data_IF_498291317276
#
_entry.id   IF_498291317276
#
_cell.length_a   1.000
_cell.length_b   1.000
_cell.length_c   1.000
_cell.angle_alpha   90.00
_cell.angle_beta   90.00
_cell.angle_gamma   90.00
#
_symmetry.space_group_name_H-M   'P 1'
#
loop_
_entity.id
_entity.type
_entity.pdbx_description
1 polymer ?
#
# COMPACT_ATOMS: atom_id res chain seq x y z
N UNK A 1 8.37 19.79 -3.85
CA UNK A 1 7.82 18.10 -3.56
C UNK A 1 8.46 17.28 -4.00
N UNK A 2 9.32 17.04 -5.40
CA UNK A 2 9.96 16.14 -5.79
C UNK A 2 11.65 15.73 -5.01
N UNK A 3 11.68 16.80 -4.00
CA UNK A 3 13.11 16.61 -3.52
C UNK A 3 12.70 16.03 -2.33
N UNK A 4 11.40 15.69 -1.70
CA UNK A 4 10.83 15.12 -0.72
C UNK A 4 10.54 13.84 -0.78
N UNK A 5 10.08 13.56 -2.16
CA UNK A 5 10.04 11.92 -2.24
C UNK A 5 11.33 11.31 -2.54
N UNK A 6 12.39 12.19 -3.76
CA UNK A 6 13.91 11.67 -3.46
C UNK A 6 14.30 11.04 -2.56
N UNK A 7 14.19 11.98 -1.26
CA UNK A 7 14.52 12.05 0.07
C UNK A 7 14.44 10.66 0.80
N UNK A 8 13.07 10.13 0.49
CA UNK A 8 12.35 8.92 1.29
C UNK A 8 12.76 7.89 0.52
N UNK A 9 12.82 8.29 -1.08
CA UNK A 9 13.54 6.95 -1.84
C UNK A 9 15.39 6.39 -1.16
N UNK A 10 15.93 8.19 -1.05
CA UNK A 10 17.55 7.85 -0.52
C UNK A 10 17.61 6.85 0.67
N UNK A 11 16.62 7.17 1.73
CA UNK A 11 16.36 6.80 2.86
C UNK A 11 15.64 5.26 3.02
N UNK A 12 15.56 4.70 2.00
CA UNK A 12 15.06 3.23 2.15
C UNK A 12 15.87 2.30 1.15
N UNK A 13 17.06 2.83 0.29
CA UNK A 13 18.10 2.62 -0.72
C UNK A 13 18.67 1.27 0.07
N UNK A 14 18.96 1.11 1.34
CA UNK A 14 19.17 -0.48 1.87
C UNK A 14 18.13 -1.40 1.96
N UNK A 15 17.07 -0.56 1.77
CA UNK A 15 15.91 -1.72 1.78
C UNK A 15 15.75 -2.08 0.29
N UNK A 16 15.99 -1.49 -0.56
CA UNK A 16 15.84 -1.79 -2.12
C UNK A 16 16.25 -3.35 -2.50
N UNK A 17 17.04 -3.69 -2.44
CA UNK A 17 17.02 -5.19 -2.28
C UNK A 17 16.48 -6.46 -1.84
N UNK A 18 16.12 -5.66 -0.69
CA UNK A 18 14.83 -6.73 0.22
C UNK A 18 13.44 -6.79 -0.26
N UNK A 19 13.15 -5.30 -1.00
CA UNK A 19 12.19 -5.20 -1.50
C UNK A 19 11.54 -5.98 -2.80
N UNK A 20 13.10 -5.64 -3.50
CA UNK A 20 13.17 -6.59 -5.00
C UNK A 20 12.71 -7.98 -4.61
N UNK A 21 13.76 -8.52 -3.77
CA UNK A 21 13.76 -9.97 -3.83
C UNK A 21 12.47 -10.41 -3.15
N UNK A 22 12.11 -9.62 -2.51
CA UNK A 22 10.11 -9.96 -1.86
C UNK A 22 9.01 -9.89 -2.47
N UNK A 23 9.47 -8.94 -3.29
CA UNK A 23 8.60 -8.50 -4.89
C UNK A 23 8.21 -9.81 -5.64
N UNK A 24 9.42 -9.91 -5.92
CA UNK A 24 9.78 -11.05 -6.54
C UNK A 24 8.69 -12.80 -6.21
N UNK A 25 9.55 -12.74 -5.15
CA UNK A 25 9.41 -14.08 -4.26
C UNK A 25 7.98 -14.48 -3.58
N UNK A 26 7.20 -13.12 -2.98
CA UNK A 26 6.29 -13.26 -2.27
C UNK A 26 5.25 -14.20 -3.25
N UNK A 27 4.88 -13.15 -4.60
CA UNK A 27 3.93 -13.63 -5.36
C UNK A 27 3.91 -15.19 -5.36
N UNK A 28 5.10 -15.59 -5.85
CA UNK A 28 5.40 -17.23 -6.50
C UNK A 28 5.18 -17.87 -4.94
N UNK A 29 5.77 -17.79 -3.96
CA UNK A 29 5.25 -18.38 -2.82
C UNK A 29 3.66 -18.30 -2.33
N UNK A 30 3.27 -17.64 -2.38
CA UNK A 30 1.54 -17.61 -2.27
C UNK A 30 0.82 -18.50 -3.67
N UNK A 31 1.55 -17.89 -4.20
CA UNK A 31 0.72 -18.65 -5.67
C UNK A 31 0.74 -20.75 -5.49
N UNK A 32 2.25 -20.77 -5.05
CA UNK A 32 2.80 -22.40 -5.10
C UNK A 32 1.58 -22.46 -3.93
N UNK A 33 1.21 -22.27 -3.07
CA UNK A 33 0.48 -22.41 -1.76
C UNK A 33 -1.17 -22.28 -1.85
N UNK A 34 -1.39 -21.43 -2.63
CA UNK A 34 -3.30 -21.30 -2.93
C UNK A 34 -3.49 -22.13 -4.15
N UNK A 35 -2.42 -22.63 -4.94
CA UNK A 35 -3.13 -23.82 -6.18
C UNK A 35 -4.55 -23.85 -6.49
N UNK A 36 -5.46 -22.72 -7.04
CA UNK A 36 -6.82 -22.21 -7.24
C UNK A 36 -6.67 -21.01 -8.38
N UNK A 37 -8.23 -21.22 -8.72
CA UNK A 37 -8.43 -20.30 -9.80
C UNK A 37 -8.44 -18.63 -8.74
N UNK A 38 -7.82 -17.67 -9.41
CA UNK A 38 -7.61 -16.67 -8.66
C UNK A 38 -6.50 -16.32 -8.34
N UNK A 39 -5.52 -17.39 -7.66
CA UNK A 39 -4.11 -17.37 -7.21
C UNK A 39 -3.58 -15.83 -7.36
N UNK A 40 -3.64 -15.64 -8.53
CA UNK A 40 -2.57 -14.93 -8.81
C UNK A 40 -2.98 -13.23 -8.47
N UNK A 41 -4.41 -12.84 -8.07
CA UNK A 41 -4.95 -11.64 -7.84
C UNK A 41 -4.82 -11.62 -6.24
N UNK A 42 -5.03 -12.80 -5.45
CA UNK A 42 -4.75 -12.92 -3.81
C UNK A 42 -3.52 -12.92 -4.14
N UNK A 43 -2.33 -13.59 -4.26
CA UNK A 43 -0.95 -13.28 -4.16
C UNK A 43 -0.40 -11.92 -4.54
N UNK A 44 -1.11 -11.06 -5.77
CA UNK A 44 -0.63 -9.75 -5.56
C UNK A 44 -1.17 -9.20 -4.89
N UNK A 45 -2.37 -8.66 -4.26
CA UNK A 45 -3.06 -7.93 -2.88
C UNK A 45 -2.19 -8.40 -1.56
N UNK A 46 -2.04 -9.25 -1.10
CA UNK A 46 -1.18 -9.33 0.00
C UNK A 46 0.19 -8.97 -0.16
N UNK A 47 0.88 -9.46 -1.95
CA UNK A 47 2.55 -8.88 -1.33
C UNK A 47 2.43 -7.36 -1.64
N UNK A 48 1.58 -6.56 -1.92
CA UNK A 48 1.67 -4.96 -2.16
C UNK A 48 0.93 -4.59 -1.25
N UNK A 49 0.06 -5.18 -0.35
CA UNK A 49 -0.21 -4.94 1.32
C UNK A 49 0.88 -4.98 2.62
N UNK A 50 1.35 -5.53 1.90
CA UNK A 50 3.11 -6.41 3.16
C UNK A 50 4.26 -5.51 2.41
N UNK A 51 4.47 -5.54 1.15
CA UNK A 51 5.60 -4.32 1.06
C UNK A 51 5.24 -2.94 1.16
N UNK A 52 4.43 -1.99 0.99
CA UNK A 52 3.68 -0.76 1.17
C UNK A 52 4.02 -0.40 2.30
N UNK A 53 3.53 -1.60 3.22
CA UNK A 53 3.33 -1.68 4.95
C UNK A 53 5.00 -1.40 5.62
N UNK A 54 5.85 -2.91 5.22
CA UNK A 54 7.45 -2.70 5.57
C UNK A 54 7.93 -1.14 5.26
N UNK A 55 7.77 -1.13 3.94
CA UNK A 55 8.32 -0.08 3.24
C UNK A 55 8.18 1.55 3.86
N UNK A 56 6.71 1.65 3.99
CA UNK A 56 6.16 2.93 4.75
C UNK A 56 6.43 3.04 6.34
N UNK A 57 6.57 1.61 6.62
CA UNK A 57 6.64 2.03 8.11
C UNK A 57 8.33 2.07 8.51
N UNK A 58 9.19 1.64 7.60
CA UNK A 58 10.57 1.63 7.95
C UNK A 58 11.28 3.46 7.40
N UNK A 59 10.16 3.77 6.82
CA UNK A 59 10.29 5.47 5.90
C UNK A 59 9.62 6.24 7.41
N UNK A 60 9.25 5.65 7.79
CA UNK A 60 8.27 6.48 9.36
C UNK A 60 9.47 6.52 10.21
N UNK A 61 9.94 5.72 10.64
CA UNK A 61 10.87 4.88 11.81
C UNK A 61 12.22 5.60 11.54
N UNK A 62 12.85 5.86 10.23
CA UNK A 62 13.91 6.61 9.70
C UNK A 62 13.62 8.05 10.26
N UNK A 63 12.98 8.42 9.95
CA UNK A 63 11.99 9.91 10.15
C UNK A 63 12.10 10.47 11.46
N UNK A 64 11.54 9.52 12.65
CA UNK A 64 11.90 9.40 13.78
C UNK A 64 13.03 9.26 14.45
N UNK A 65 13.62 8.40 13.93
CA UNK A 65 15.49 7.64 14.30
C UNK A 65 16.07 9.03 14.03
N UNK A 66 15.82 9.77 13.11
CA UNK A 66 17.28 10.89 12.83
C UNK A 66 16.48 12.16 13.20
N UNK A 67 15.62 12.48 14.39
CA UNK A 67 15.21 13.48 14.77
C UNK A 67 14.15 14.33 13.30
N UNK A 68 14.14 13.72 12.56
CA UNK A 68 13.39 14.06 11.44
C UNK A 68 12.45 15.53 11.57
N UNK A 69 11.49 15.43 12.77
CA UNK A 69 10.79 16.85 12.81
C UNK A 69 11.71 17.88 12.97
N UNK A 70 12.83 17.37 13.68
CA UNK A 70 13.76 18.84 13.68
C UNK A 70 14.58 19.43 12.87
N UNK A 71 15.23 18.43 11.70
CA UNK A 71 15.45 18.93 10.33
C UNK A 71 14.70 19.22 9.54
N UNK A 72 13.04 18.21 9.60
CA UNK A 72 12.11 19.25 8.57
C UNK A 72 11.63 20.76 9.08
N UNK A 73 11.81 20.77 10.08
CA UNK A 73 11.41 22.62 11.22
C UNK A 73 12.52 23.33 10.26
N UNK A 74 13.66 23.18 9.82
CA UNK A 74 14.83 23.50 9.34
C UNK A 74 14.69 24.06 7.64
N UNK A 75 13.82 23.11 7.19
CA UNK A 75 13.40 23.08 6.04
C UNK A 75 12.12 23.66 5.19
N UNK A 76 12.24 24.55 4.51
CA UNK A 76 11.28 25.25 4.37
C UNK A 76 10.17 24.82 3.14
N UNK A 77 9.19 23.71 4.07
CA UNK A 77 8.53 23.23 3.14
C UNK A 77 7.40 23.08 4.58
N UNK A 78 6.65 23.00 3.38
CA UNK A 78 5.04 23.33 4.04
C UNK A 78 4.36 21.67 4.18
N UNK A 79 3.17 22.26 5.57
CA UNK A 79 2.93 20.87 6.59
C UNK A 79 1.91 20.12 5.08
N UNK A 80 1.17 20.82 4.47
CA UNK A 80 0.85 20.41 3.22
C UNK A 80 1.28 19.71 2.49
N UNK A 81 2.48 19.86 1.84
CA UNK A 81 3.55 19.07 1.35
C UNK A 81 4.34 17.74 1.90
N UNK A 82 4.59 17.97 2.94
CA UNK A 82 5.07 17.08 3.67
C UNK A 82 4.37 15.07 3.68
N UNK A 83 2.67 15.78 3.68
CA UNK A 83 1.56 15.08 3.60
C UNK A 83 1.29 14.46 2.66
N UNK A 84 1.29 15.47 1.50
CA UNK A 84 1.42 15.12 -0.21
C UNK A 84 2.27 13.93 -0.68
N UNK A 85 3.57 14.12 -0.11
CA UNK A 85 4.63 13.55 -0.49
C UNK A 85 4.44 12.28 0.05
N UNK A 86 3.86 11.70 1.57
CA UNK A 86 3.79 10.73 1.72
C UNK A 86 2.76 9.35 0.84
N UNK A 87 1.77 9.88 0.65
CA UNK A 87 0.90 9.54 -0.55
C UNK A 87 1.22 9.23 -1.61
N UNK A 88 2.33 10.37 -2.23
CA UNK A 88 2.92 10.15 -3.38
C UNK A 88 4.01 8.97 -3.58
N UNK A 89 4.56 8.98 -2.32
CA UNK A 89 5.10 8.05 -1.69
C UNK A 89 4.58 6.49 -2.06
N UNK A 90 3.50 6.19 -1.38
CA UNK A 90 2.75 4.93 -1.19
C UNK A 90 2.31 5.06 -2.95
N UNK A 91 2.12 5.87 -3.85
CA UNK A 91 1.50 6.05 -4.77
C UNK A 91 2.44 5.15 -6.21
N UNK A 92 3.82 5.89 -5.64
CA UNK A 92 5.05 5.38 -6.83
C UNK A 92 5.29 3.93 -5.94
N UNK A 93 5.41 3.06 -4.92
CA UNK A 93 5.59 2.15 -4.48
C UNK A 93 4.46 1.33 -4.98
N UNK A 94 3.32 1.46 -5.09
CA UNK A 94 2.53 0.53 -6.06
C UNK A 94 2.58 0.46 -7.55
N UNK A 95 3.16 1.68 -7.82
CA UNK A 95 3.20 1.36 -9.52
C UNK A 95 4.67 0.20 -9.76
N UNK A 96 5.76 0.74 -8.57
CA UNK A 96 7.12 0.01 -8.56
C UNK A 96 6.61 -1.56 -8.63
N UNK A 97 5.82 -2.00 -7.42
CA UNK A 97 5.63 -3.18 -7.21
C UNK A 97 4.90 -3.78 -8.22
N UNK A 98 3.89 -3.08 -9.33
CA UNK A 98 2.99 -3.81 -10.39
C UNK A 98 4.01 -4.29 -11.35
N UNK A 99 5.40 -3.29 -11.79
CA UNK A 99 6.21 -3.62 -12.72
C UNK A 99 7.00 -4.32 -11.70
N UNK A 100 7.25 -5.08 -11.19
CA UNK A 100 8.14 -6.01 -10.76
C UNK A 100 7.37 -7.52 -10.61
N UNK A 101 5.99 -7.16 -10.67
CA UNK A 101 5.09 -8.71 -10.35
C UNK A 101 4.89 -8.82 -11.93
N UNK A 102 4.95 -7.75 -12.62
CA UNK A 102 5.01 -8.00 -14.33
C UNK A 102 6.04 -8.73 -14.99
N UNK A 103 7.37 -8.32 -14.70
CA UNK A 103 8.67 -9.04 -14.39
C UNK A 103 9.14 -10.37 -13.83
N UNK A 104 8.25 -10.72 -12.52
CA UNK A 104 8.13 -11.63 -12.14
C UNK A 104 7.27 -12.78 -12.75
N UNK A 105 6.03 -12.48 -13.21
CA UNK A 105 5.26 -13.48 -14.11
C UNK A 105 5.57 -13.82 -15.86
N UNK A 106 6.66 -12.63 -15.99
CA UNK A 106 7.45 -13.11 -17.04
C UNK A 106 8.53 -14.18 -17.04
N UNK A 107 8.91 -13.84 -16.12
CA UNK A 107 10.38 -14.98 -15.54
C UNK A 107 10.10 -16.17 -15.07
N UNK A 108 9.09 -16.37 -14.87
CA UNK A 108 8.49 -17.49 -13.46
C UNK A 108 7.60 -19.08 -14.83
N UNK A 109 8.34 -19.91 -14.52
CA UNK A 109 7.51 -20.97 -15.76
C UNK A 109 6.29 -21.51 -14.83
N UNK A 110 6.05 -20.74 -13.93
CA UNK A 110 4.69 -21.11 -12.86
C UNK A 110 3.52 -20.45 -13.79
N UNK A 111 2.26 -20.94 -14.09
CA UNK A 111 1.38 -20.15 -14.51
C UNK A 111 0.52 -19.07 -13.67
N UNK A 112 1.78 -17.80 -13.72
CA UNK A 112 1.09 -16.40 -13.04
C UNK A 112 0.74 -16.05 -14.28
N UNK A 113 -0.46 -16.00 -14.49
CA UNK A 113 -1.53 -15.24 -15.48
C UNK A 113 -1.61 -13.77 -15.02
N UNK A 114 -1.40 -12.80 -16.18
CA UNK A 114 -1.55 -11.76 -16.35
C UNK A 114 -2.52 -10.91 -14.85
N UNK A 115 -2.60 -10.21 -14.12
CA UNK A 115 -3.38 -9.53 -13.55
C UNK A 115 -4.80 -8.68 -14.94
N UNK A 116 -5.71 -8.77 -14.12
CA UNK A 116 -7.00 -8.11 -14.90
C UNK A 116 -6.86 -6.86 -15.13
N UNK A 117 -7.50 -5.97 -15.91
CA UNK A 117 -7.61 -4.79 -15.07
C UNK A 117 -8.29 -3.95 -13.94
N UNK A 118 -9.82 -5.19 -13.93
CA UNK A 118 -10.41 -4.87 -12.88
C UNK A 118 -9.45 -5.52 -11.40
N UNK A 119 -8.67 -6.34 -11.23
CA UNK A 119 -7.92 -6.61 -10.30
C UNK A 119 -6.92 -5.84 -10.31
N UNK A 120 -6.25 -5.03 -10.74
CA UNK A 120 -5.40 -4.39 -10.28
C UNK A 120 -6.37 -2.65 -9.49
N UNK A 121 -7.46 -2.05 -10.65
CA UNK A 121 -8.19 -1.76 -9.70
C UNK A 121 -9.01 -1.75 -8.51
N UNK A 122 -8.88 -2.87 -8.19
CA UNK A 122 -9.81 -3.40 -6.92
C UNK A 122 -8.66 -3.47 -5.48
N UNK A 123 -7.12 -3.84 -6.13
CA UNK A 123 -6.07 -3.59 -5.24
C UNK A 123 -5.80 -2.53 -4.60
N UNK A 124 -6.17 -1.11 -5.92
CA UNK A 124 -5.77 -0.32 -5.36
C UNK A 124 -6.55 0.57 -4.48
N UNK A 125 -7.83 -0.02 -4.81
CA UNK A 125 -9.18 1.16 -3.86
C UNK A 125 -8.87 0.29 -2.23
N UNK A 126 -7.72 -1.12 -2.08
CA UNK A 126 -8.11 -1.79 -1.05
C UNK A 126 -7.08 -1.12 -0.35
N UNK A 127 -5.51 -0.52 -1.07
CA UNK A 127 -4.88 0.09 -0.77
C UNK A 127 -5.22 1.59 0.11
N UNK A 128 -6.50 2.18 -0.94
CA UNK A 128 -6.70 3.25 -0.37
C UNK A 128 -7.23 3.64 0.25
N UNK A 129 -8.07 2.07 0.86
CA UNK A 129 -8.83 2.66 2.10
C UNK A 129 -8.07 2.50 3.30
N UNK A 130 -6.95 1.08 3.18
CA UNK A 130 -5.62 0.93 4.55
C UNK A 130 -4.70 2.24 4.25
N UNK A 131 -4.42 2.73 3.37
CA UNK A 131 -3.56 3.71 3.82
C UNK A 131 -4.06 5.10 3.95
N UNK A 132 -5.57 5.40 3.44
CA UNK A 132 -6.67 6.22 4.04
C UNK A 132 -6.64 6.57 5.29
N UNK A 133 -6.91 5.31 6.09
CA UNK A 133 -7.03 5.21 7.51
C UNK A 133 -5.64 5.23 8.15
N UNK A 134 -4.63 4.74 8.14
CA UNK A 134 -3.68 4.45 8.56
C UNK A 134 -2.56 5.82 9.00
N UNK A 135 -2.87 6.34 7.54
CA UNK A 135 -2.08 7.60 7.62
C UNK A 135 -2.09 8.61 8.48
N UNK A 136 -3.43 8.84 8.65
CA UNK A 136 -4.03 9.77 9.59
C UNK A 136 -3.70 9.46 10.93
N UNK A 137 -3.86 8.37 11.26
CA UNK A 137 -3.64 7.56 12.69
C UNK A 137 -2.50 7.74 12.92
N UNK A 138 -1.64 7.52 11.74
CA UNK A 138 -0.06 7.59 12.55
C UNK A 138 0.40 9.18 12.61
N UNK A 139 -0.38 10.31 12.12
CA UNK A 139 -0.21 11.31 12.14
C UNK A 139 -1.01 12.21 13.72
N UNK A 140 -1.77 11.72 13.99
CA UNK A 140 -2.67 11.61 14.93
C UNK A 140 -1.76 10.96 16.74
N UNK A 141 -1.22 9.77 16.50
CA UNK A 141 -0.88 9.43 17.67
C UNK A 141 0.64 8.91 17.57
N UNK A 142 1.62 9.52 16.58
CA UNK A 142 3.03 9.45 16.27
C UNK A 142 3.30 8.12 16.04
N UNK A 143 4.66 7.95 15.48
CA UNK A 143 5.30 6.78 14.91
C UNK A 143 5.55 5.74 16.17
N UNK A 144 5.68 6.18 16.79
CA UNK A 144 6.04 5.14 18.24
C UNK A 144 4.89 4.47 18.49
N UNK A 145 3.81 4.93 18.85
CA UNK A 145 2.62 4.41 19.10
C UNK A 145 1.93 3.42 18.36
N UNK A 146 2.08 3.95 17.06
CA UNK A 146 1.54 3.40 15.65
C UNK A 146 2.55 2.05 15.04
N UNK A 147 4.01 2.23 15.04
CA UNK A 147 4.75 1.12 15.08
C UNK A 147 4.07 0.13 15.62
N UNK A 148 3.54 -0.80 16.65
CA UNK A 148 2.74 -1.73 17.26
C UNK A 148 2.09 -2.02 16.40
N UNK A 149 1.09 -1.50 16.28
CA UNK A 149 -0.01 -1.88 14.84
C UNK A 149 0.20 -2.10 14.02
N UNK A 150 1.24 -1.59 13.32
CA UNK A 150 2.36 -1.70 11.67
C UNK A 150 2.54 -2.95 12.00
N UNK A 151 3.90 -3.18 13.01
CA UNK A 151 4.21 -4.16 13.03
C UNK A 151 3.34 -5.59 13.47
N UNK A 152 2.10 -5.51 13.94
CA UNK A 152 1.35 -6.53 14.22
C UNK A 152 0.81 -6.43 12.96
N UNK A 153 0.07 -5.62 12.52
CA UNK A 153 -0.28 -5.81 10.55
C UNK A 153 0.39 -6.44 9.93
N UNK A 154 1.67 -6.19 9.97
CA UNK A 154 2.81 -6.80 9.22
C UNK A 154 2.81 -8.37 9.31
N UNK A 155 2.91 -8.60 10.70
CA UNK A 155 2.84 -10.42 11.01
C UNK A 155 1.62 -10.87 10.60
N UNK A 156 0.22 -10.34 10.82
CA UNK A 156 -1.12 -10.66 10.84
C UNK A 156 -1.32 -10.43 9.54
N UNK A 157 -1.22 -10.01 8.62
CA UNK A 157 -1.61 -9.58 6.86
C UNK A 157 -1.32 -10.95 6.25
N UNK A 158 0.27 -11.66 6.38
CA UNK A 158 0.41 -12.87 5.23
C UNK A 158 -0.36 -14.10 5.76
N UNK A 159 -0.64 -14.20 7.15
CA UNK A 159 -1.49 -15.53 7.92
C UNK A 159 -2.93 -15.09 7.68
N UNK A 160 -3.42 -14.07 7.65
CA UNK A 160 -5.19 -13.91 7.63
C UNK A 160 -5.59 -13.67 6.69
N UNK A 161 -4.82 -13.57 5.63
CA UNK A 161 -5.65 -13.02 4.58
C UNK A 161 -5.82 -14.16 3.83
N UNK A 162 -5.19 -14.92 3.43
CA UNK A 162 -5.28 -16.32 2.90
C UNK A 162 -7.01 -17.36 3.43
N UNK A 163 -6.70 -16.84 4.85
CA UNK A 163 -7.84 -18.04 5.78
C UNK A 163 -9.08 -16.97 4.90
N UNK A 164 -8.81 -15.79 5.14
CA UNK A 164 -10.14 -14.94 4.96
C UNK A 164 -10.97 -14.80 3.74
N UNK A 165 -9.95 -15.11 2.93
CA UNK A 165 -10.45 -15.31 1.40
C UNK A 165 -10.80 -16.83 1.26
N UNK A 166 -10.49 -17.94 1.90
CA UNK A 166 -10.76 -19.55 2.15
C UNK A 166 -11.81 -19.35 2.61
N UNK A 167 -12.52 -18.25 3.43
CA UNK A 167 -13.82 -18.14 4.19
C UNK A 167 -14.81 -17.27 3.17
N UNK A 168 -14.17 -16.50 2.95
CA UNK A 168 -15.32 -15.78 1.59
C UNK A 168 -15.99 -16.71 0.57
N UNK A 169 -15.00 -17.62 0.17
CA UNK A 169 -14.98 -18.37 -1.10
C UNK A 169 -16.39 -19.65 -0.73
N UNK A 170 -16.06 -19.94 0.58
CA UNK A 170 -17.29 -20.90 0.99
C UNK A 170 -18.23 -20.08 1.10
N UNK A 171 -18.93 -19.12 1.11
CA UNK A 171 -19.89 -18.12 1.14
C UNK A 171 -20.66 -18.27 0.39
N UNK A 172 -19.98 -18.62 -0.98
CA UNK A 172 -20.94 -18.04 -2.32
C UNK A 172 -21.73 -17.03 -2.25
N UNK A 173 -20.95 -15.62 -2.09
CA UNK A 173 -21.77 -14.45 -1.92
C UNK A 173 -21.98 -14.20 -3.56
N UNK A 174 -22.94 -13.90 -4.14
CA UNK A 174 -23.50 -13.70 -5.55
C UNK A 174 -23.65 -12.79 -5.52
N UNK A 175 -22.34 -11.67 -6.15
CA UNK A 175 -22.42 -10.45 -6.57
C UNK A 175 -22.93 -10.30 -7.95
N UNK A 176 -24.21 -10.98 -8.37
CA UNK A 176 -25.20 -10.98 -9.28
C UNK A 176 -24.72 -9.25 -10.43
N UNK A 177 -25.19 -8.23 -9.04
CA UNK A 177 -25.47 -6.82 -9.40
C UNK A 177 -24.15 -6.12 -9.90
N UNK A 178 -22.97 -6.80 -9.32
CA UNK A 178 -21.57 -6.32 -9.95
C UNK A 178 -21.87 -6.17 -11.79
N UNK A 179 -21.66 -7.64 -12.13
CA UNK A 179 -21.64 -8.44 -13.28
C UNK A 179 -22.53 -7.91 -14.38
N UNK A 180 -23.39 -7.13 -14.27
CA UNK A 180 -24.50 -6.10 -15.16
C UNK A 180 -23.82 -4.86 -15.23
N UNK A 181 -23.16 -4.38 -14.75
CA UNK A 181 -22.18 -2.91 -15.04
C UNK A 181 -21.30 -2.87 -16.07
N UNK A 182 -21.42 -2.36 -16.89
CA UNK A 182 -20.16 -2.19 -18.04
C UNK A 182 -18.83 -1.79 -17.51
N UNK A 183 -18.13 -2.54 -18.03
CA UNK A 183 -16.75 -2.93 -17.29
C UNK A 183 -16.16 -1.60 -17.40
N UNK A 184 -16.47 -0.46 -18.36
CA UNK A 184 -15.57 1.06 -18.50
C UNK A 184 -16.18 1.75 -17.04
N UNK A 185 -17.82 2.07 -16.87
CA UNK A 185 -18.22 2.14 -15.94
C UNK A 185 -17.64 1.72 -14.59
N UNK A 186 -17.82 0.46 -14.36
CA UNK A 186 -17.33 -0.25 -12.94
C UNK A 186 -15.83 0.50 -13.11
N UNK A 187 -14.86 0.66 -13.94
CA UNK A 187 -13.49 1.15 -13.77
C UNK A 187 -13.04 2.59 -12.89
N UNK A 188 -13.77 3.15 -13.90
CA UNK A 188 -14.54 4.94 -13.92
C UNK A 188 -14.51 4.82 -12.28
N UNK A 189 -15.94 3.94 -11.68
CA UNK A 189 -16.28 4.50 -10.48
C UNK A 189 -15.32 3.26 -9.22
N UNK A 190 -14.55 2.65 -9.68
CA UNK A 190 -13.41 2.27 -8.85
C UNK A 190 -12.68 3.38 -8.90
N UNK A 191 -11.71 4.28 -9.56
CA UNK A 191 -11.13 5.26 -9.61
C UNK A 191 -11.30 6.13 -9.38
N UNK A 192 -12.57 6.77 -9.23
CA UNK A 192 -12.58 8.02 -8.38
C UNK A 192 -13.19 7.72 -7.34
N UNK A 193 -13.61 6.48 -6.60
CA UNK A 193 -13.85 6.08 -5.18
C UNK A 193 -12.22 5.94 -4.68
N UNK A 194 -11.42 5.28 -5.12
CA UNK A 194 -9.99 5.66 -4.86
C UNK A 194 -9.51 6.79 -4.73
N UNK A 195 -9.81 7.71 -5.55
CA UNK A 195 -9.71 8.83 -5.60
C UNK A 195 -9.69 9.64 -4.64
N UNK A 196 -10.97 9.96 -4.16
CA UNK A 196 -12.00 10.18 -3.24
C UNK A 196 -11.41 9.93 -1.87
N UNK A 197 -11.08 8.86 -1.24
CA UNK A 197 -10.70 8.32 0.00
C UNK A 197 -9.44 8.89 0.04
N UNK A 198 -8.71 9.16 -0.77
CA UNK A 198 -7.66 9.57 -0.56
C UNK A 198 -7.35 11.16 -0.62
N UNK A 199 -7.78 11.64 -1.29
CA UNK A 199 -8.36 13.48 -1.27
C UNK A 199 -9.07 13.54 0.45
N UNK A 200 -9.70 12.85 1.05
CA UNK A 200 -10.52 12.92 2.14
C UNK A 200 -9.11 12.67 2.95
N UNK A 201 -8.68 11.42 2.87
CA UNK A 201 -7.39 11.10 4.34
C UNK A 201 -6.80 12.32 4.13
N UNK A 202 -6.32 12.98 2.82
CA UNK A 202 -5.31 13.52 2.95
C UNK A 202 -5.63 15.37 3.77
N UNK A 203 -7.07 15.35 3.54
CA UNK A 203 -7.47 16.99 4.04
C UNK A 203 -7.25 16.49 5.79
N UNK A 204 -7.81 15.66 6.30
CA UNK A 204 -7.21 14.90 7.98
C UNK A 204 -6.17 15.04 8.16
N UNK A 205 -5.32 14.17 7.51
CA UNK A 205 -4.32 14.11 8.13
C UNK A 205 -3.59 15.50 7.29
N UNK A 206 -3.22 16.56 7.03
CA UNK A 206 -3.26 18.14 7.24
C UNK A 206 -3.67 18.62 8.16
N UNK A 207 -4.78 18.18 8.56
CA UNK A 207 -5.86 19.07 10.13
C UNK A 207 -5.00 18.70 10.92
N UNK A 208 -4.76 17.24 10.76
CA UNK A 208 -4.20 16.66 12.25
C UNK A 208 -2.73 16.93 12.65
N UNK A 209 -2.20 17.53 11.81
CA UNK A 209 -0.37 17.99 11.35
C UNK A 209 -0.58 19.57 11.57
N UNK A 210 -1.54 19.74 11.20
CA UNK A 210 -1.38 21.53 11.52
C UNK A 210 -1.48 21.63 12.81
N UNK A 211 -2.51 20.71 13.53
CA UNK A 211 -2.60 20.74 15.09
C UNK A 211 -1.76 20.05 16.13
N UNK A 212 -0.76 20.02 15.81
CA UNK A 212 0.76 19.21 16.49
C UNK A 212 1.60 20.50 16.39
N UNK A 213 1.37 20.78 17.51
CA UNK A 213 2.79 21.52 18.08
C UNK A 213 3.92 20.84 18.30
N UNK A 214 5.15 21.32 17.45
CA UNK A 214 6.60 20.53 17.86
C UNK A 214 7.06 21.47 18.99
N UNK A 215 6.42 21.46 20.24
CA UNK A 215 7.60 21.50 20.88
C UNK A 215 8.30 20.68 21.67
#
# INVERSE_FOLDING_TARGET
>A
MFNLLKKDFIMIRNFWPFFIMFSILGPIFINYQTRGFDSSFISFIITILFLEFILYGSVSRLEEKNKGCILLTTIPYSRSQIVKSKYLFIASIFIITYVLYILAALITPIEMNFLSINSILISFLVIAIFFGVYIPIQYKYGTEKTKYISSCFVLISPLSLPAIVKWIQSKHIHLNIINRVPNMIKYIILIILSLTILAISIKISINIYSKKDLV
#
